data_IF_512097685382
#
_entry.id   IF_512097685382
#
_cell.length_a   1.000
_cell.length_b   1.000
_cell.length_c   1.000
_cell.angle_alpha   90.00
_cell.angle_beta   90.00
_cell.angle_gamma   90.00
#
_symmetry.space_group_name_H-M   'P 1'
#
loop_
_entity.id
_entity.type
_entity.pdbx_description
1 polymer ?
#
# COMPACT_ATOMS: atom_id res chain seq x y z
N UNK A 1 10.88 -43.95 34.76
CA UNK A 1 10.28 -43.13 34.06
C UNK A 1 11.17 -41.62 33.38
N UNK A 2 11.71 -41.59 32.45
CA UNK A 2 12.40 -40.47 31.95
C UNK A 2 11.59 -39.38 30.84
N UNK A 3 11.92 -38.35 31.54
CA UNK A 3 11.25 -37.46 30.65
C UNK A 3 11.84 -36.95 29.60
N UNK A 4 10.61 -36.72 28.83
CA UNK A 4 10.09 -36.41 27.18
C UNK A 4 11.05 -34.69 26.96
N UNK A 5 12.03 -34.92 25.99
CA UNK A 5 12.42 -33.77 25.57
C UNK A 5 11.24 -33.29 24.93
N UNK A 6 11.12 -31.81 25.27
CA UNK A 6 9.95 -30.70 24.77
C UNK A 6 11.04 -30.43 23.55
N UNK A 7 11.13 -30.64 22.87
CA UNK A 7 11.86 -30.06 21.25
C UNK A 7 10.66 -28.31 21.13
N UNK A 8 11.28 -27.49 21.67
CA UNK A 8 11.14 -26.07 20.98
C UNK A 8 11.49 -26.12 19.28
N UNK A 9 10.40 -26.50 18.32
CA UNK A 9 10.30 -25.87 17.16
C UNK A 9 10.64 -24.37 17.12
N UNK A 10 11.11 -24.06 17.15
CA UNK A 10 12.15 -22.27 17.04
C UNK A 10 11.33 -22.05 15.18
N UNK A 11 10.31 -21.94 14.94
CA UNK A 11 9.85 -20.90 13.68
C UNK A 11 11.40 -20.62 13.11
N UNK A 12 11.83 -20.33 12.23
CA UNK A 12 12.93 -20.11 11.57
C UNK A 12 12.62 -18.24 11.20
N UNK A 13 13.34 -17.73 11.60
CA UNK A 13 13.18 -15.91 11.83
C UNK A 13 13.04 -15.62 10.67
N UNK A 14 11.82 -14.78 10.89
CA UNK A 14 11.01 -14.07 9.80
C UNK A 14 12.01 -13.23 8.68
N UNK A 15 11.32 -13.17 7.80
CA UNK A 15 11.22 -12.18 6.60
C UNK A 15 11.92 -12.41 5.12
N UNK A 16 12.49 -13.36 4.37
CA UNK A 16 13.32 -13.55 3.17
C UNK A 16 12.67 -14.34 1.72
N UNK A 17 11.68 -14.95 2.77
CA UNK A 17 11.69 -16.29 2.01
C UNK A 17 9.39 -16.87 1.26
N UNK A 18 9.07 -15.97 2.30
CA UNK A 18 7.51 -16.46 2.72
C UNK A 18 6.89 -15.60 1.58
N UNK A 19 6.98 -14.79 0.74
CA UNK A 19 6.43 -13.74 0.15
C UNK A 19 7.44 -13.55 -1.30
N UNK A 20 8.16 -14.91 -1.48
CA UNK A 20 8.36 -14.36 -3.19
C UNK A 20 7.73 -14.07 -4.58
N UNK A 21 7.09 -13.01 -5.04
CA UNK A 21 6.60 -12.79 -6.31
C UNK A 21 7.67 -12.31 -7.37
N UNK A 22 6.91 -13.28 -8.01
CA UNK A 22 7.81 -13.76 -9.10
C UNK A 22 7.75 -12.19 -10.11
N UNK A 23 8.99 -11.39 -10.65
CA UNK A 23 8.89 -10.49 -11.97
C UNK A 23 8.05 -10.88 -13.01
N UNK A 24 7.12 -10.06 -13.18
CA UNK A 24 6.23 -10.04 -14.51
C UNK A 24 6.75 -10.42 -15.77
N UNK A 25 6.62 -11.17 -16.01
CA UNK A 25 7.32 -11.55 -17.26
C UNK A 25 5.99 -10.74 -18.95
N UNK A 26 7.27 -10.35 -19.34
CA UNK A 26 7.13 -9.27 -20.93
C UNK A 26 6.03 -9.74 -21.68
N UNK A 27 5.76 -11.07 -22.01
CA UNK A 27 4.73 -11.91 -22.17
C UNK A 27 3.75 -11.94 -21.63
N UNK A 28 3.55 -12.02 -20.26
CA UNK A 28 2.63 -11.93 -19.48
C UNK A 28 2.03 -13.44 -19.52
N UNK A 29 2.97 -13.95 -19.47
CA UNK A 29 2.55 -15.93 -19.41
C UNK A 29 2.59 -16.02 -18.10
N UNK A 30 3.18 -15.58 -16.66
CA UNK A 30 3.17 -15.53 -15.48
C UNK A 30 1.85 -15.04 -14.64
N UNK A 31 1.30 -13.97 -15.84
CA UNK A 31 0.49 -13.14 -14.71
C UNK A 31 -0.14 -13.70 -13.84
N UNK A 32 -0.96 -14.39 -13.93
CA UNK A 32 -2.30 -16.11 -13.04
C UNK A 32 -1.22 -15.72 -11.37
N UNK A 33 0.35 -16.51 -11.91
CA UNK A 33 0.94 -16.16 -10.54
C UNK A 33 1.00 -15.19 -10.20
N UNK A 34 1.31 -14.47 -10.73
CA UNK A 34 2.07 -13.24 -10.32
C UNK A 34 0.76 -12.49 -9.47
N UNK A 35 -0.48 -12.26 -10.16
CA UNK A 35 -1.62 -11.61 -9.29
C UNK A 35 -2.01 -11.99 -7.90
N UNK A 36 -2.00 -13.22 -7.94
CA UNK A 36 -2.08 -14.11 -6.95
C UNK A 36 -1.00 -13.97 -5.62
N UNK A 37 0.05 -13.93 -6.27
CA UNK A 37 1.11 -13.71 -5.02
C UNK A 37 0.95 -12.42 -4.62
N UNK A 38 0.84 -11.29 -5.18
CA UNK A 38 0.92 -9.79 -5.51
C UNK A 38 -0.59 -9.60 -4.58
N UNK A 39 -1.25 -9.93 -4.56
CA UNK A 39 -2.63 -9.60 -3.89
C UNK A 39 -2.58 -10.55 -2.83
N UNK A 40 -1.92 -11.61 -2.28
CA UNK A 40 -1.90 -12.20 -1.06
C UNK A 40 -0.66 -11.43 -0.14
N UNK A 41 0.35 -11.49 -1.01
CA UNK A 41 1.34 -10.22 0.10
C UNK A 41 0.95 -9.02 0.28
N UNK A 42 0.26 -8.23 -0.06
CA UNK A 42 -0.93 -7.12 0.01
C UNK A 42 -1.96 -7.37 1.08
N UNK A 43 -2.45 -8.35 0.98
CA UNK A 43 -3.46 -8.63 1.64
C UNK A 43 -2.65 -9.33 3.29
N UNK A 44 -1.68 -10.04 3.21
CA UNK A 44 -1.16 -10.52 4.46
C UNK A 44 -0.71 -9.15 5.41
N UNK A 45 -0.58 -7.86 4.54
CA UNK A 45 0.33 -6.83 5.11
C UNK A 45 -1.45 -5.97 5.29
N UNK A 46 -2.42 -6.37 5.08
CA UNK A 46 -3.45 -5.20 5.58
C UNK A 46 -3.88 -4.34 4.48
N UNK A 47 -3.08 -4.01 3.54
CA UNK A 47 -3.35 -2.92 2.37
C UNK A 47 -4.14 -3.13 1.18
N UNK A 48 -5.13 -4.39 1.01
CA UNK A 48 -5.79 -4.59 0.43
C UNK A 48 -6.75 -3.50 -0.08
N UNK A 49 -7.57 -2.48 0.85
CA UNK A 49 -7.71 -1.10 0.11
C UNK A 49 -7.22 -0.24 -0.19
N UNK A 50 -5.81 -0.37 -0.26
CA UNK A 50 -4.89 0.57 -1.26
C UNK A 50 -4.84 0.22 -2.60
N UNK A 51 -4.98 -1.18 -2.78
CA UNK A 51 -5.16 -1.85 -3.90
C UNK A 51 -6.47 -1.63 -4.62
N UNK A 52 -7.63 -1.48 -4.22
CA UNK A 52 -9.15 -1.90 -5.06
C UNK A 52 -9.41 -0.33 -5.17
N UNK A 53 -8.19 0.54 -4.50
CA UNK A 53 -9.06 1.80 -4.31
C UNK A 53 -10.34 2.14 -2.94
N UNK A 54 -10.60 1.10 -2.25
CA UNK A 54 -11.25 1.17 -1.27
C UNK A 54 -11.03 2.63 0.17
N UNK A 55 -9.27 3.09 0.20
CA UNK A 55 -9.09 3.95 0.68
C UNK A 55 -9.02 4.87 0.79
N UNK A 56 -9.78 5.85 0.57
CA UNK A 56 -10.15 7.62 0.56
C UNK A 56 -8.90 7.87 1.36
N UNK A 57 -8.34 8.91 0.67
CA UNK A 57 -7.35 9.87 1.04
C UNK A 57 -8.24 10.54 1.82
N UNK A 58 -7.31 10.79 2.87
CA UNK A 58 -7.95 12.41 3.97
C UNK A 58 -7.91 13.16 3.17
N UNK A 59 -8.72 14.42 3.33
CA UNK A 59 -8.92 15.66 2.70
C UNK A 59 -8.28 16.54 3.81
N UNK A 60 -7.11 17.71 3.38
CA UNK A 60 -6.78 18.45 4.43
C UNK A 60 -8.01 19.22 4.98
N UNK A 61 -7.65 19.78 6.47
CA UNK A 61 -8.35 21.39 6.27
C UNK A 61 -8.35 22.35 5.34
N UNK A 62 -9.25 23.18 5.33
CA UNK A 62 -9.02 24.26 4.34
C UNK A 62 -8.30 25.46 5.22
N UNK A 63 -7.46 26.23 4.77
CA UNK A 63 -6.42 27.33 5.45
C UNK A 63 -7.09 28.37 4.32
N UNK A 64 -7.91 29.25 5.38
CA UNK A 64 -8.30 30.52 5.08
C UNK A 64 -7.42 31.26 5.22
N UNK A 65 -6.78 32.45 3.94
CA UNK A 65 -5.65 33.32 4.67
C UNK A 65 -5.93 34.97 4.49
N UNK A 66 -7.24 34.94 4.78
CA UNK A 66 -7.60 36.10 5.27
C UNK A 66 -8.18 36.55 6.76
N UNK A 67 -8.54 35.05 7.45
CA UNK A 67 -8.08 35.40 8.45
C UNK A 67 -7.31 34.25 9.62
N UNK A 68 -6.02 34.06 8.71
CA UNK A 68 -5.30 33.19 8.74
C UNK A 68 -5.16 31.88 9.80
N UNK A 69 -6.33 30.92 9.42
CA UNK A 69 -7.16 29.78 9.93
C UNK A 69 -7.67 28.92 9.38
N UNK A 70 -7.19 27.50 9.91
CA UNK A 70 -7.94 26.62 9.42
C UNK A 70 -9.49 26.34 9.89
N UNK A 71 -10.10 26.01 8.47
CA UNK A 71 -11.62 25.41 8.57
C UNK A 71 -12.01 23.85 8.08
N UNK A 72 -12.60 23.59 9.10
CA UNK A 72 -13.17 21.99 8.86
C UNK A 72 -14.53 22.38 7.69
N UNK A 73 -14.93 21.22 7.19
CA UNK A 73 -15.93 21.35 6.06
C UNK A 73 -17.37 22.22 6.54
N UNK A 74 -17.49 21.74 8.29
CA UNK A 74 -18.56 22.29 8.98
C UNK A 74 -19.14 24.05 8.76
N UNK A 75 -17.61 24.48 8.61
CA UNK A 75 -17.44 25.36 9.10
C UNK A 75 -16.55 26.03 10.34
N UNK A 76 -16.61 25.61 11.49
CA UNK A 76 -15.85 25.73 12.48
C UNK A 76 -14.43 25.75 11.91
N UNK A 77 -14.02 26.35 13.03
CA UNK A 77 -12.21 26.36 13.66
C UNK A 77 -11.88 24.25 13.94
N UNK A 78 -10.92 23.58 13.68
CA UNK A 78 -9.92 22.74 13.98
C UNK A 78 -9.49 23.04 15.23
N UNK A 79 -9.52 21.91 16.19
CA UNK A 79 -8.38 22.30 17.61
C UNK A 79 -6.97 21.82 16.40
N UNK A 80 -6.06 22.39 17.25
CA UNK A 80 -4.70 21.96 16.88
C UNK A 80 -4.41 20.70 17.08
N UNK A 81 -5.37 19.92 17.57
CA UNK A 81 -5.09 18.43 18.00
C UNK A 81 -6.05 17.56 16.67
N UNK A 82 -7.02 18.52 16.37
CA UNK A 82 -7.88 17.55 14.82
C UNK A 82 -6.86 17.69 13.97
N UNK A 83 -6.07 18.61 13.82
CA UNK A 83 -5.13 19.47 12.81
C UNK A 83 -3.98 18.37 12.57
N UNK A 84 -3.44 17.65 13.72
CA UNK A 84 -2.13 16.93 13.80
C UNK A 84 -2.67 15.98 13.54
N UNK A 85 -4.22 15.17 14.17
CA UNK A 85 -4.62 14.22 13.65
C UNK A 85 -4.60 14.17 12.50
N UNK A 86 -5.34 14.51 11.76
CA UNK A 86 -5.55 14.81 10.30
C UNK A 86 -4.43 14.51 9.41
N UNK A 87 -3.48 15.34 9.64
CA UNK A 87 -1.79 15.79 8.76
C UNK A 87 -1.21 14.10 9.14
N UNK A 88 -1.06 13.48 10.15
CA UNK A 88 -1.34 12.39 10.77
C UNK A 88 -1.14 10.71 9.93
N UNK A 89 -2.83 11.06 9.53
CA UNK A 89 -3.96 10.00 9.19
C UNK A 89 -3.32 10.76 7.18
N UNK A 90 -3.12 11.42 6.75
CA UNK A 90 -2.50 12.13 5.67
C UNK A 90 -1.31 10.95 5.11
N UNK A 91 -0.52 11.47 6.19
CA UNK A 91 1.15 10.77 6.03
C UNK A 91 0.87 9.58 5.94
N UNK A 92 0.14 8.73 7.13
CA UNK A 92 -0.17 7.48 6.84
C UNK A 92 -0.42 6.49 5.69
N UNK A 93 -1.61 7.14 5.65
CA UNK A 93 -2.21 7.13 3.51
C UNK A 93 -1.20 6.90 2.82
N UNK A 94 -0.12 8.16 2.90
CA UNK A 94 0.79 8.81 1.47
C UNK A 94 1.74 6.97 1.85
N UNK A 95 2.49 6.70 3.57
CA UNK A 95 2.91 5.71 3.60
C UNK A 95 2.56 4.33 2.94
N UNK A 96 1.33 3.81 3.47
CA UNK A 96 0.76 2.88 3.18
C UNK A 96 0.62 2.39 1.28
N UNK A 97 0.02 3.93 0.65
CA UNK A 97 -0.11 3.76 -1.26
C UNK A 97 1.29 3.11 -1.69
N UNK A 98 1.90 4.36 -1.23
CA UNK A 98 3.58 3.91 -1.39
C UNK A 98 4.41 2.34 -1.36
N UNK A 99 4.25 1.93 -0.23
CA UNK A 99 4.45 0.49 0.21
C UNK A 99 3.78 -0.45 -1.03
N UNK A 100 2.55 -0.19 -1.51
CA UNK A 100 1.92 -0.91 -2.13
C UNK A 100 2.43 -0.29 -3.86
N UNK A 101 2.93 0.49 -4.26
CA UNK A 101 3.75 1.16 -5.47
C UNK A 101 5.21 0.47 -5.29
N UNK A 102 5.87 0.26 -4.18
CA UNK A 102 7.14 0.37 -4.32
C UNK A 102 7.02 -1.70 -4.51
N UNK A 103 6.19 -2.46 -3.92
CA UNK A 103 6.01 -4.00 -4.02
C UNK A 103 5.20 -4.10 -5.25
N UNK A 104 4.89 -2.89 -6.35
CA UNK A 104 4.45 -3.25 -7.93
C UNK A 104 5.79 -2.82 -8.51
N UNK A 105 6.60 -2.08 -8.47
CA UNK A 105 7.54 -1.50 -9.20
C UNK A 105 8.49 -2.08 -9.02
N UNK A 106 8.73 -2.95 -7.62
CA UNK A 106 10.18 -3.66 -7.62
C UNK A 106 9.81 -5.43 -8.06
N UNK A 107 8.86 -5.63 -9.10
CA UNK A 107 8.92 -6.86 -9.62
C UNK A 107 7.97 -6.35 -10.44
N UNK A 108 7.83 -5.56 -11.62
CA UNK A 108 7.49 -5.06 -12.77
C UNK A 108 9.09 -5.30 -14.35
N UNK A 109 8.56 -5.01 -15.04
CA UNK A 109 9.64 -4.61 -16.18
C UNK A 109 9.60 -3.46 -16.14
N UNK A 110 10.91 -2.43 -16.46
CA UNK A 110 10.99 -0.82 -16.33
C UNK A 110 10.33 -0.45 -17.66
N UNK A 111 9.99 -1.15 -18.44
CA UNK A 111 8.79 -0.63 -19.61
C UNK A 111 7.42 -0.57 -19.00
N UNK A 112 7.28 -1.69 -18.14
CA UNK A 112 5.92 -1.32 -17.62
C UNK A 112 5.81 -0.41 -16.84
N UNK A 113 6.78 -0.01 -16.16
CA UNK A 113 6.97 1.30 -15.07
C UNK A 113 7.16 2.56 -15.27
N UNK A 114 7.76 2.42 -16.14
CA UNK A 114 7.46 3.60 -17.50
C UNK A 114 6.19 4.24 -17.94
N UNK A 115 5.34 3.08 -18.16
CA UNK A 115 3.43 3.37 -18.10
C UNK A 115 2.49 3.49 -17.51
N UNK A 116 2.95 2.89 -15.74
CA UNK A 116 2.28 3.22 -14.87
C UNK A 116 2.82 4.14 -13.79
N UNK A 117 3.78 4.84 -13.87
CA UNK A 117 4.80 5.91 -12.39
C UNK A 117 4.02 6.79 -12.87
N UNK A 118 3.30 7.36 -13.17
CA UNK A 118 2.96 8.95 -13.72
C UNK A 118 1.35 8.85 -13.00
N UNK A 119 0.49 7.53 -12.93
CA UNK A 119 -0.70 7.53 -12.27
C UNK A 119 -0.18 7.53 -10.64
N UNK A 120 -1.53 8.45 -10.06
CA UNK A 120 -1.47 9.17 -8.62
C UNK A 120 -1.40 7.88 -7.30
N UNK A 121 -1.94 7.04 -7.67
CA UNK A 121 -2.42 5.95 -6.15
C UNK A 121 -2.31 4.90 -6.55
N UNK A 122 -1.65 3.77 -6.16
CA UNK A 122 -1.48 2.24 -6.05
C UNK A 122 -2.76 1.56 -6.91
N UNK A 123 -4.15 1.63 -6.28
CA UNK A 123 -4.90 1.20 -7.35
C UNK A 123 -5.05 1.48 -8.77
N UNK A 124 -4.92 2.81 -9.08
CA UNK A 124 -4.59 3.46 -10.85
C UNK A 124 -3.80 2.32 -11.24
N UNK A 125 -2.49 2.29 -10.76
CA UNK A 125 -1.02 1.08 -10.91
C UNK A 125 -2.14 -0.15 -11.04
N UNK A 126 -2.05 -0.64 -10.24
CA UNK A 126 -2.67 -1.57 -10.09
C UNK A 126 -3.69 -1.95 -11.14
N UNK A 127 -4.58 -0.89 -11.36
CA UNK A 127 -6.06 -1.78 -12.17
C UNK A 127 -5.16 -1.51 -13.51
N UNK A 128 -4.23 -0.51 -14.34
CA UNK A 128 -3.69 -0.38 -15.07
C UNK A 128 -2.58 -1.78 -15.43
N UNK A 129 -1.51 -2.08 -14.35
CA UNK A 129 -1.07 -3.48 -14.70
C UNK A 129 -2.09 -4.53 -14.93
N UNK A 130 -3.15 -4.67 -14.53
CA UNK A 130 -4.28 -5.74 -14.74
C UNK A 130 -5.14 -5.05 -16.10
N UNK A 131 -4.99 -4.28 -16.67
CA UNK A 131 -5.24 -4.42 -18.20
C UNK A 131 -4.08 -3.91 -19.19
N UNK A 132 -3.61 -4.68 -19.19
CA UNK A 132 -2.36 -4.79 -19.82
C UNK A 132 -1.75 -6.11 -19.78
N UNK A 133 -2.34 -6.85 -19.06
CA UNK A 133 -2.12 -8.55 -18.81
C UNK A 133 -3.57 -9.14 -19.10
#
# INVERSE_FOLDING_TARGET
MSPASTTDTTLPGTNSVLFNIPKLAEDGLNWITYKERMLTTIGARGLMRYTDGRKVKPVPFVFDSSTNKYKKPDGSEPTESEVEDLDDKIDEYHQKDSLVKQQIFSTISDQLLLCVQSLGSASKIWDEVCKIH
#
